data_IF_107460469376
#
_entry.id   IF_107460469376
#
_cell.length_a   1.000
_cell.length_b   1.000
_cell.length_c   1.000
_cell.angle_alpha   90.00
_cell.angle_beta   90.00
_cell.angle_gamma   90.00
#
_symmetry.space_group_name_H-M   'P 1'
#
loop_
_entity.id
_entity.type
_entity.pdbx_description
1 polymer ?
#
# COMPACT_ATOMS: atom_id res chain seq x y z
N UNK A 1 47.25 33.12 -19.44
CA UNK A 1 47.39 32.87 -20.21
C UNK A 1 45.97 31.47 -20.24
N UNK A 2 44.68 31.89 -21.53
CA UNK A 2 44.18 30.26 -21.60
C UNK A 2 43.36 29.78 -20.61
N UNK A 3 42.06 30.04 -21.04
CA UNK A 3 40.57 30.44 -21.71
C UNK A 3 40.29 29.17 -22.62
N UNK A 4 38.85 29.11 -21.42
CA UNK A 4 38.16 28.17 -22.15
C UNK A 4 36.62 28.49 -21.84
N UNK A 5 36.50 29.29 -23.12
CA UNK A 5 34.80 29.52 -23.74
C UNK A 5 33.85 28.36 -23.88
N UNK A 6 32.78 28.55 -23.13
CA UNK A 6 31.74 27.46 -23.85
C UNK A 6 30.50 28.29 -24.42
N UNK A 7 29.92 28.68 -25.55
CA UNK A 7 28.78 29.24 -25.79
C UNK A 7 27.92 27.87 -25.72
N UNK A 8 26.63 28.53 -25.83
CA UNK A 8 25.56 27.73 -26.10
C UNK A 8 24.73 28.39 -26.07
N UNK A 9 23.98 28.54 -27.11
CA UNK A 9 22.71 29.52 -27.84
C UNK A 9 21.33 29.55 -26.97
N UNK A 10 20.51 30.52 -26.84
CA UNK A 10 19.50 30.48 -26.90
C UNK A 10 18.67 30.55 -28.32
N UNK A 11 17.40 29.87 -27.88
CA UNK A 11 16.31 29.97 -29.35
C UNK A 11 15.33 30.85 -28.90
N UNK A 12 15.33 31.75 -29.94
CA UNK A 12 14.09 32.91 -30.05
C UNK A 12 12.75 31.95 -30.26
N UNK A 13 11.83 32.17 -29.15
CA UNK A 13 10.47 31.99 -28.71
C UNK A 13 9.86 33.16 -29.99
N UNK A 14 9.15 32.34 -31.04
CA UNK A 14 8.59 33.21 -32.02
C UNK A 14 6.55 33.15 -31.73
N UNK A 15 6.92 34.95 -31.01
CA UNK A 15 5.12 34.71 -30.87
C UNK A 15 4.56 34.98 -32.27
N UNK A 16 3.13 34.42 -32.65
CA UNK A 16 2.43 34.96 -33.38
C UNK A 16 0.58 35.52 -33.14
N UNK A 17 1.09 36.79 -33.31
CA UNK A 17 0.10 37.89 -32.89
C UNK A 17 -1.55 37.60 -33.98
N UNK A 18 -2.66 36.85 -33.45
CA UNK A 18 -3.71 36.51 -34.22
C UNK A 18 -4.24 38.04 -34.21
N UNK A 19 -4.75 38.91 -35.00
CA UNK A 19 -5.83 39.81 -35.40
C UNK A 19 -7.03 39.20 -35.05
N UNK A 20 -8.14 39.67 -34.43
CA UNK A 20 -9.12 39.45 -34.67
C UNK A 20 -9.93 40.71 -35.47
N UNK A 21 -10.37 40.08 -36.07
CA UNK A 21 -11.90 40.91 -37.30
C UNK A 21 -13.17 41.05 -36.61
N UNK A 22 -13.63 42.25 -36.41
CA UNK A 22 -15.05 42.60 -35.95
C UNK A 22 -15.80 42.53 -37.48
N UNK A 23 -16.50 41.45 -37.33
CA UNK A 23 -17.85 41.72 -38.45
C UNK A 23 -19.63 41.75 -37.63
N UNK A 24 -19.72 42.11 -38.19
CA UNK A 24 -21.36 42.65 -37.90
C UNK A 24 -22.43 41.65 -38.31
N UNK A 25 -23.53 42.08 -37.13
CA UNK A 25 -24.67 40.81 -37.04
C UNK A 25 -25.67 40.98 -38.17
N UNK A 26 -26.66 39.83 -38.15
CA UNK A 26 -27.77 39.67 -38.25
C UNK A 26 -28.65 38.90 -37.51
N UNK A 27 -29.67 39.66 -37.06
CA UNK A 27 -30.37 38.99 -35.93
C UNK A 27 -31.53 37.97 -36.88
N UNK A 28 -31.87 36.80 -35.76
CA UNK A 28 -32.61 36.09 -36.23
C UNK A 28 -33.45 35.86 -35.11
N UNK A 29 -34.31 36.58 -34.52
CA UNK A 29 -35.45 35.70 -33.47
C UNK A 29 -35.74 34.23 -33.10
N UNK A 30 -34.47 33.52 -32.10
CA UNK A 30 -34.86 31.79 -32.02
C UNK A 30 -35.64 32.10 -30.91
N UNK A 31 -36.84 31.68 -30.53
CA UNK A 31 -38.01 31.27 -29.83
C UNK A 31 -36.45 29.91 -28.82
N UNK A 32 -36.15 30.53 -27.62
CA UNK A 32 -35.28 29.31 -26.88
C UNK A 32 -36.30 28.84 -26.17
N UNK A 33 -36.01 27.06 -26.40
CA UNK A 33 -36.58 26.36 -25.73
C UNK A 33 -35.52 26.13 -24.75
N UNK A 34 -35.95 26.09 -23.18
CA UNK A 34 -35.18 26.01 -21.99
C UNK A 34 -34.67 24.54 -22.62
N UNK A 35 -33.22 24.48 -22.44
CA UNK A 35 -32.88 22.76 -22.24
C UNK A 35 -32.83 22.76 -20.99
N UNK A 36 -33.78 20.98 -20.71
CA UNK A 36 -34.02 20.39 -19.39
C UNK A 36 -33.07 20.05 -18.87
N UNK A 37 -32.48 21.02 -17.64
CA UNK A 37 -31.85 20.92 -17.31
C UNK A 37 -30.98 19.18 -16.80
N UNK A 38 -30.17 18.97 -17.82
CA UNK A 38 -29.15 17.76 -17.78
C UNK A 38 -29.78 17.26 -16.08
N UNK A 39 -30.03 16.02 -15.47
CA UNK A 39 -29.65 15.26 -14.10
C UNK A 39 -28.12 15.32 -13.62
N UNK A 40 -28.08 16.59 -12.81
CA UNK A 40 -26.70 16.58 -11.94
C UNK A 40 -26.05 15.14 -11.85
N UNK A 41 -24.53 15.19 -12.57
CA UNK A 41 -23.85 14.09 -12.77
C UNK A 41 -23.62 13.68 -11.32
N UNK A 42 -23.80 12.18 -10.76
CA UNK A 42 -23.29 12.32 -9.45
C UNK A 42 -22.16 12.81 -9.10
N UNK A 43 -21.81 13.10 -7.86
CA UNK A 43 -20.30 13.20 -7.11
C UNK A 43 -19.25 12.31 -8.09
N UNK A 44 -18.81 12.43 -8.08
CA UNK A 44 -17.79 11.17 -8.35
C UNK A 44 -17.07 9.97 -7.55
N UNK A 45 -17.58 10.76 -6.00
CA UNK A 45 -16.94 9.54 -5.12
C UNK A 45 -18.42 8.76 -4.78
N UNK A 46 -19.80 9.05 -5.28
CA UNK A 46 -20.06 8.25 -5.23
C UNK A 46 -20.83 7.15 -6.03
N UNK A 47 -20.04 7.69 -7.60
CA UNK A 47 -20.00 6.76 -8.32
C UNK A 47 -18.80 5.61 -8.38
N UNK A 48 -18.09 6.04 -7.54
CA UNK A 48 -16.59 5.26 -7.53
C UNK A 48 -16.78 4.19 -6.34
N UNK A 49 -18.12 4.63 -5.71
CA UNK A 49 -19.21 3.52 -4.24
C UNK A 49 -19.78 2.73 -4.98
N UNK A 50 -20.43 3.33 -6.11
CA UNK A 50 -21.39 1.96 -6.72
C UNK A 50 -21.01 0.95 -7.51
N UNK A 51 -19.93 1.54 -8.25
CA UNK A 51 -18.98 0.65 -8.87
C UNK A 51 -18.65 -0.48 -7.98
N UNK A 52 -17.68 -0.06 -6.99
CA UNK A 52 -17.02 -1.37 -5.47
C UNK A 52 -18.44 -2.22 -5.35
N UNK A 53 -19.40 -1.49 -5.04
CA UNK A 53 -20.26 -2.41 -4.46
C UNK A 53 -21.09 -3.37 -5.33
N UNK A 54 -21.59 -2.86 -6.94
CA UNK A 54 -21.36 -3.60 -8.11
C UNK A 54 -20.59 -5.04 -8.07
N UNK A 55 -19.60 -4.49 -7.84
CA UNK A 55 -18.34 -5.89 -8.43
C UNK A 55 -18.32 -6.50 -7.18
N UNK A 56 -18.47 -6.05 -6.06
CA UNK A 56 -18.75 -7.41 -4.64
C UNK A 56 -20.05 -8.39 -4.97
N UNK A 57 -21.31 -7.44 -5.17
CA UNK A 57 -22.55 -7.96 -5.31
C UNK A 57 -21.75 -9.50 -6.15
N UNK A 58 -21.11 -9.19 -7.67
CA UNK A 58 -21.20 -10.24 -8.65
C UNK A 58 -20.34 -10.96 -7.92
N UNK A 59 -19.11 -10.78 -7.18
CA UNK A 59 -18.42 -11.53 -6.77
C UNK A 59 -18.94 -12.82 -5.53
N UNK A 60 -19.97 -12.75 -5.19
CA UNK A 60 -20.98 -13.66 -4.46
C UNK A 60 -21.09 -14.77 -5.42
N UNK A 61 -21.79 -14.84 -6.52
CA UNK A 61 -21.54 -16.07 -7.71
C UNK A 61 -20.84 -16.54 -8.40
N UNK A 62 -20.21 -15.20 -8.76
CA UNK A 62 -18.80 -15.38 -10.05
C UNK A 62 -17.96 -16.18 -9.34
N UNK A 63 -17.85 -17.01 -10.47
CA UNK A 63 -16.16 -18.18 -9.95
C UNK A 63 -15.05 -17.34 -10.99
N UNK A 64 -13.93 -16.95 -10.02
CA UNK A 64 -13.04 -16.60 -10.77
C UNK A 64 -11.52 -17.73 -11.18
N UNK A 65 -11.69 -17.03 -12.22
CA UNK A 65 -10.51 -17.85 -12.48
C UNK A 65 -8.93 -17.56 -12.77
N UNK A 66 -7.75 -18.53 -12.98
CA UNK A 66 -6.88 -17.95 -13.07
C UNK A 66 -6.70 -16.75 -14.31
N UNK A 67 -7.23 -16.94 -14.94
CA UNK A 67 -7.31 -15.85 -16.35
C UNK A 67 -7.56 -14.47 -15.89
N UNK A 68 -8.70 -14.53 -14.60
CA UNK A 68 -8.63 -13.34 -14.03
C UNK A 68 -7.33 -12.67 -13.62
N UNK A 69 -6.49 -13.88 -12.87
CA UNK A 69 -5.66 -12.99 -12.00
C UNK A 69 -4.41 -12.66 -13.15
N UNK A 70 -4.10 -13.74 -14.11
CA UNK A 70 -3.36 -13.46 -14.65
C UNK A 70 -3.24 -11.91 -15.50
N UNK A 71 -4.65 -11.79 -15.34
CA UNK A 71 -4.33 -10.21 -16.00
C UNK A 71 -3.97 -9.18 -15.17
N UNK A 72 -4.93 -9.68 -14.16
CA UNK A 72 -4.55 -8.20 -12.59
C UNK A 72 -2.96 -8.15 -12.52
N UNK A 73 -1.67 -9.18 -12.56
CA UNK A 73 -0.78 -9.46 -12.31
C UNK A 73 0.04 -8.55 -13.40
N UNK A 74 -0.38 -8.99 -14.82
CA UNK A 74 -0.03 -7.85 -16.18
C UNK A 74 -0.42 -6.61 -16.25
N UNK A 75 -1.33 -6.05 -15.56
CA UNK A 75 -1.78 -4.35 -15.91
C UNK A 75 -1.29 -4.00 -14.86
N UNK A 76 -0.40 -2.15 -15.44
CA UNK A 76 0.01 -1.80 -14.83
C UNK A 76 -1.61 -1.16 -13.74
N UNK A 77 -1.27 -0.42 -12.74
CA UNK A 77 -2.14 0.18 -11.90
C UNK A 77 -3.50 -0.25 -11.38
N UNK A 78 -3.65 -1.48 -11.15
CA UNK A 78 -4.74 -2.15 -11.15
C UNK A 78 -4.96 -1.90 -9.87
N UNK A 79 -4.27 -2.44 -9.03
CA UNK A 79 -3.77 -2.08 -7.50
C UNK A 79 -3.34 -0.82 -6.80
N UNK A 80 -3.51 0.42 -7.69
CA UNK A 80 -3.17 1.32 -7.07
C UNK A 80 -2.00 2.04 -7.99
N UNK A 81 -1.58 3.59 -8.24
CA UNK A 81 -0.62 3.69 -9.21
C UNK A 81 0.85 2.86 -9.49
N UNK A 82 1.16 2.53 -10.50
CA UNK A 82 2.38 1.55 -10.77
C UNK A 82 2.74 0.68 -11.41
N UNK A 83 3.62 0.21 -11.74
CA UNK A 83 4.25 -0.97 -12.47
C UNK A 83 3.55 -2.09 -12.27
N UNK A 84 3.31 -2.75 -13.28
CA UNK A 84 2.46 -4.27 -13.38
C UNK A 84 3.56 -5.21 -12.22
N UNK A 85 2.57 -6.49 -11.79
CA UNK A 85 3.33 -7.23 -10.75
C UNK A 85 4.61 -7.82 -11.41
N UNK A 86 4.18 -8.10 -12.92
CA UNK A 86 5.39 -9.24 -13.61
C UNK A 86 6.47 -8.35 -13.87
N UNK A 87 6.48 -7.11 -13.82
CA UNK A 87 7.94 -6.30 -14.28
C UNK A 87 8.96 -6.34 -13.64
N UNK A 88 8.33 -6.84 -11.95
CA UNK A 88 9.62 -6.62 -11.10
C UNK A 88 9.71 -8.53 -10.58
N UNK A 89 8.17 -9.26 -10.82
CA UNK A 89 8.10 -10.45 -10.68
C UNK A 89 7.61 -11.52 -11.55
N UNK A 90 8.63 -12.25 -12.23
CA UNK A 90 8.61 -12.80 -13.51
C UNK A 90 9.96 -14.13 -13.23
N UNK A 91 10.16 -14.08 -12.47
CA UNK A 91 11.16 -15.34 -12.15
C UNK A 91 11.49 -15.72 -10.54
N UNK A 92 12.00 -17.39 -10.52
CA UNK A 92 12.16 -17.68 -9.14
C UNK A 92 14.10 -17.39 -8.93
N UNK A 93 14.44 -16.87 -10.16
CA UNK A 93 15.93 -16.80 -9.81
C UNK A 93 15.83 -15.26 -9.22
N UNK A 94 16.05 -15.30 -7.76
CA UNK A 94 16.65 -13.69 -6.88
C UNK A 94 17.52 -13.26 -7.73
N UNK A 95 18.08 -13.45 -8.41
CA UNK A 95 18.91 -12.27 -8.67
C UNK A 95 17.86 -11.24 -10.22
N UNK A 96 17.11 -11.72 -10.58
CA UNK A 96 16.18 -11.00 -11.87
C UNK A 96 14.54 -10.81 -10.77
N UNK A 97 14.50 -11.39 -9.57
CA UNK A 97 13.23 -10.86 -9.50
C UNK A 97 13.34 -10.80 -8.13
N UNK A 98 13.11 -9.99 -7.16
CA UNK A 98 12.78 -9.62 -5.91
C UNK A 98 12.17 -10.67 -4.97
N UNK A 99 13.06 -11.32 -4.07
CA UNK A 99 12.45 -12.78 -3.31
C UNK A 99 12.57 -14.10 -4.44
N UNK A 100 12.66 -14.32 -5.49
CA UNK A 100 13.00 -15.24 -6.29
C UNK A 100 11.15 -15.33 -6.49
N UNK A 101 10.29 -14.58 -6.56
CA UNK A 101 9.14 -14.00 -6.61
C UNK A 101 8.46 -14.28 -8.24
N UNK A 102 7.69 -15.50 -8.44
CA UNK A 102 7.40 -15.48 -9.97
C UNK A 102 6.04 -15.25 -10.11
N UNK A 103 5.52 -13.86 -10.82
CA UNK A 103 3.89 -13.91 -10.51
C UNK A 103 3.31 -13.73 -11.94
N UNK A 104 4.02 -14.51 -13.10
CA UNK A 104 3.53 -14.73 -14.47
C UNK A 104 2.81 -15.97 -14.50
N UNK A 105 2.72 -17.13 -13.85
CA UNK A 105 2.48 -18.70 -13.62
C UNK A 105 1.32 -18.39 -12.20
N UNK A 106 0.28 -19.48 -12.49
CA UNK A 106 -0.60 -19.82 -11.29
C UNK A 106 0.51 -20.61 -10.53
N UNK A 107 1.52 -21.26 -10.45
CA UNK A 107 2.23 -22.30 -10.25
C UNK A 107 3.37 -21.35 -9.53
N UNK A 108 3.89 -20.37 -9.92
CA UNK A 108 4.76 -19.69 -9.38
C UNK A 108 4.09 -18.34 -8.07
N UNK A 109 2.67 -18.20 -8.67
CA UNK A 109 2.11 -17.60 -7.30
C UNK A 109 1.34 -18.38 -6.27
N UNK A 110 1.32 -20.01 -6.21
CA UNK A 110 1.04 -20.76 -5.24
C UNK A 110 2.22 -21.42 -4.31
N UNK A 111 3.52 -21.05 -5.58
CA UNK A 111 4.73 -21.35 -4.83
C UNK A 111 5.47 -20.20 -3.58
N UNK A 112 5.15 -18.82 -3.89
CA UNK A 112 5.56 -18.23 -3.49
C UNK A 112 7.00 -17.75 -3.53
N UNK A 113 7.34 -16.91 -3.01
CA UNK A 113 8.38 -16.84 -2.88
C UNK A 113 10.11 -17.36 -2.87
N UNK A 114 10.78 -17.88 -3.80
CA UNK A 114 12.06 -18.96 -3.64
C UNK A 114 12.61 -19.15 -2.53
N UNK A 115 13.10 -20.29 -1.73
CA UNK A 115 14.14 -20.07 -1.36
C UNK A 115 15.35 -19.40 -0.91
N UNK A 116 15.64 -18.81 -0.01
CA UNK A 116 16.98 -17.98 0.38
C UNK A 116 17.86 -18.98 -0.04
N UNK A 117 18.74 -18.44 -0.34
CA UNK A 117 20.10 -19.20 -0.14
C UNK A 117 20.64 -20.06 0.80
N UNK A 118 20.28 -19.18 2.19
CA UNK A 118 20.46 -20.48 2.86
C UNK A 118 19.86 -21.82 3.88
N UNK A 119 19.09 -22.42 2.25
CA UNK A 119 18.27 -23.24 2.62
C UNK A 119 17.58 -23.43 3.32
N UNK A 120 16.86 -22.18 3.63
CA UNK A 120 15.31 -22.28 4.24
C UNK A 120 14.10 -22.11 3.01
N UNK A 121 12.99 -23.43 3.66
CA UNK A 121 11.90 -23.71 2.68
C UNK A 121 11.35 -21.69 2.13
N UNK A 122 11.10 -22.23 0.60
CA UNK A 122 10.21 -21.09 -0.06
C UNK A 122 8.88 -20.60 1.32
N UNK A 123 8.38 -19.02 0.83
CA UNK A 123 8.00 -18.94 1.92
C UNK A 123 6.50 -18.40 1.23
N UNK A 124 5.28 -19.25 1.69
CA UNK A 124 4.03 -18.71 0.47
C UNK A 124 3.60 -17.53 0.74
N UNK A 125 2.95 -16.69 -0.41
CA UNK A 125 2.52 -15.39 -0.34
C UNK A 125 1.59 -15.47 0.38
N UNK A 126 0.22 -16.68 -0.06
CA UNK A 126 -0.91 -17.10 0.33
C UNK A 126 -1.13 -18.29 0.78
N UNK A 127 -1.89 -18.64 1.10
CA UNK A 127 -2.59 -19.72 1.54
C UNK A 127 -3.82 -19.82 0.84
N UNK A 128 -4.00 -21.12 -0.01
CA UNK A 128 -5.25 -21.75 -0.93
C UNK A 128 -6.55 -21.97 0.32
N UNK A 129 -7.51 -21.42 -0.14
CA UNK A 129 -8.74 -21.07 1.04
C UNK A 129 -8.81 -20.30 1.91
N UNK A 130 -7.82 -19.36 2.16
CA UNK A 130 -8.02 -18.27 3.41
C UNK A 130 -7.06 -17.35 2.92
N UNK A 131 -8.08 -15.94 2.20
CA UNK A 131 -7.40 -15.04 1.93
C UNK A 131 -6.89 -13.93 3.37
N UNK A 132 -7.30 -14.45 4.18
CA UNK A 132 -7.09 -13.99 5.62
C UNK A 132 -5.75 -14.18 6.22
N UNK A 133 -4.67 -13.35 5.76
CA UNK A 133 -3.63 -13.57 6.26
C UNK A 133 -2.88 -13.87 5.09
N UNK A 134 -1.60 -14.26 5.04
CA UNK A 134 -0.42 -14.54 3.97
C UNK A 134 0.22 -12.81 3.75
N UNK A 135 1.64 -13.14 2.96
CA UNK A 135 2.32 -11.99 2.70
C UNK A 135 1.69 -10.95 1.56
N UNK A 136 1.01 -11.74 0.56
CA UNK A 136 0.58 -10.74 -0.54
C UNK A 136 -0.62 -10.05 0.08
N UNK A 137 -2.01 -10.43 1.02
CA UNK A 137 -2.48 -9.73 1.44
C UNK A 137 -1.89 -8.71 1.89
N UNK A 138 -0.82 -8.16 2.55
CA UNK A 138 -0.34 -7.37 3.95
C UNK A 138 0.75 -6.55 2.52
N UNK A 139 1.05 -7.15 1.68
CA UNK A 139 2.14 -6.25 0.89
C UNK A 139 0.97 -5.57 -0.20
N UNK A 140 -0.31 -6.05 -0.36
CA UNK A 140 -1.19 -4.90 -0.97
C UNK A 140 -1.80 -4.10 -0.51
N UNK A 141 -2.09 -4.57 0.76
CA UNK A 141 -2.50 -3.54 1.75
C UNK A 141 -2.37 -2.50 2.80
N UNK A 142 -1.23 -2.89 3.33
CA UNK A 142 -0.84 -2.41 4.55
C UNK A 142 0.67 -1.81 4.33
N UNK A 143 0.12 -0.07 4.05
CA UNK A 143 1.41 0.79 4.35
C UNK A 143 2.15 0.39 5.24
N UNK A 144 3.58 0.60 4.82
CA UNK A 144 4.93 0.89 5.23
C UNK A 144 4.72 1.79 6.69
N UNK A 145 5.15 1.48 7.72
CA UNK A 145 5.09 2.46 9.10
C UNK A 145 6.70 2.52 9.34
N UNK A 146 7.14 3.79 9.76
CA UNK A 146 6.15 5.32 10.31
C UNK A 146 5.60 6.01 8.18
N UNK A 147 4.48 6.36 8.58
CA UNK A 147 3.15 6.27 7.25
C UNK A 147 3.97 7.41 6.37
N UNK A 148 4.57 7.12 4.41
CA UNK A 148 4.96 7.67 3.93
C UNK A 148 6.85 7.38 4.06
N UNK A 149 7.36 6.49 4.57
CA UNK A 149 8.71 6.25 4.80
C UNK A 149 8.99 5.99 3.35
N UNK A 150 10.42 6.32 2.83
CA UNK A 150 10.81 5.98 1.43
C UNK A 150 10.85 4.31 1.27
N UNK A 151 10.20 3.75 0.19
CA UNK A 151 10.25 2.43 0.12
C UNK A 151 11.86 1.93 0.09
N UNK A 152 12.92 2.55 0.27
CA UNK A 152 14.03 2.20 0.10
C UNK A 152 15.24 2.08 1.00
N UNK A 153 14.41 3.48 2.02
CA UNK A 153 15.05 3.35 3.58
C UNK A 153 15.05 1.67 4.12
N UNK A 154 16.25 1.68 4.40
CA UNK A 154 16.84 -0.09 5.27
C UNK A 154 15.45 -0.23 6.22
N UNK A 155 15.20 -1.95 6.30
CA UNK A 155 14.16 -2.24 6.89
C UNK A 155 14.64 -2.96 7.87
N UNK A 156 16.17 -2.83 8.62
CA UNK A 156 17.11 -4.06 9.11
C UNK A 156 18.16 -2.82 10.04
N UNK A 157 17.84 -2.03 10.33
CA UNK A 157 18.33 -0.86 11.47
C UNK A 157 18.57 -1.07 12.29
N UNK A 158 19.59 -0.64 13.11
CA UNK A 158 19.50 -0.95 15.39
C UNK A 158 18.40 -0.76 15.63
N UNK A 159 17.38 0.25 15.30
CA UNK A 159 16.11 0.57 15.53
C UNK A 159 15.51 -0.72 15.50
N UNK A 160 15.34 -1.11 13.98
CA UNK A 160 14.37 -2.30 13.34
C UNK A 160 14.69 -3.16 14.82
N UNK A 161 16.13 -3.48 14.57
CA UNK A 161 16.72 -4.88 15.22
C UNK A 161 16.07 -4.89 16.99
N UNK A 162 15.96 -3.33 17.44
CA UNK A 162 15.57 -3.22 18.60
C UNK A 162 14.22 -3.66 19.11
N UNK A 163 13.51 -3.53 18.07
CA UNK A 163 11.67 -3.63 18.37
C UNK A 163 11.56 -5.18 18.06
N UNK A 164 12.66 -5.56 16.93
CA UNK A 164 12.72 -7.15 16.54
C UNK A 164 12.58 -7.85 17.62
N UNK A 165 14.25 -7.86 18.37
CA UNK A 165 14.26 -8.58 19.87
C UNK A 165 13.42 -8.46 20.71
N UNK A 166 12.77 -7.09 21.11
CA UNK A 166 12.18 -7.12 22.19
C UNK A 166 10.49 -8.23 22.03
N UNK A 167 10.37 -7.91 20.85
CA UNK A 167 9.44 -9.06 20.32
C UNK A 167 9.69 -10.76 20.52
N UNK A 168 11.11 -11.14 20.52
CA UNK A 168 11.68 -12.28 20.19
C UNK A 168 11.91 -12.77 21.84
N UNK A 169 12.53 -11.70 22.79
CA UNK A 169 12.32 -11.77 23.88
C UNK A 169 11.45 -12.15 24.90
N UNK A 170 10.04 -12.10 24.21
CA UNK A 170 8.55 -11.96 24.59
C UNK A 170 8.03 -10.75 25.21
N UNK A 171 7.99 -9.42 25.08
CA UNK A 171 7.38 -8.26 25.29
C UNK A 171 7.33 -7.79 26.81
N UNK A 172 8.50 -7.92 27.43
CA UNK A 172 8.62 -7.56 28.93
C UNK A 172 9.10 -5.97 28.76
N UNK A 173 8.22 -5.67 29.90
CA UNK A 173 8.54 -4.12 30.63
C UNK A 173 9.70 -4.11 31.13
N UNK A 174 11.31 -4.31 30.69
CA UNK A 174 12.73 -4.25 31.20
C UNK A 174 12.99 -3.17 30.53
N UNK A 175 14.34 -3.19 31.34
CA UNK A 175 15.34 -1.79 30.81
C UNK A 175 15.68 -1.82 29.31
N UNK A 176 15.59 -2.75 28.66
CA UNK A 176 15.66 -2.92 27.22
C UNK A 176 14.10 -2.21 26.46
N UNK A 177 13.09 -2.66 26.89
CA UNK A 177 12.23 -1.96 25.96
C UNK A 177 12.27 -0.76 26.47
N UNK A 178 12.21 0.02 28.15
CA UNK A 178 12.03 1.48 28.88
C UNK A 178 13.35 2.18 27.71
N UNK A 179 14.28 1.55 27.33
CA UNK A 179 15.73 2.39 27.03
C UNK A 179 15.72 2.06 25.62
N UNK A 180 15.56 1.34 25.02
CA UNK A 180 15.61 1.04 23.32
C UNK A 180 14.49 0.77 22.54
N UNK A 181 13.42 0.78 22.92
CA UNK A 181 12.09 0.39 21.94
C UNK A 181 11.15 1.79 22.29
N UNK A 182 10.75 1.40 23.41
CA UNK A 182 9.74 2.86 23.87
C UNK A 182 10.34 3.98 23.13
N UNK A 183 10.95 4.45 23.67
CA UNK A 183 11.65 5.99 22.93
C UNK A 183 11.77 6.10 21.34
N UNK A 184 11.76 4.98 20.81
CA UNK A 184 11.83 4.88 19.59
C UNK A 184 10.28 5.33 19.12
N UNK A 185 9.29 5.25 19.82
CA UNK A 185 7.96 5.21 19.44
C UNK A 185 7.52 6.99 19.50
N UNK A 186 8.18 7.55 20.46
CA UNK A 186 8.21 9.01 20.07
C UNK A 186 9.55 10.24 19.87
N UNK A 187 10.26 9.05 18.92
CA UNK A 187 11.56 9.83 18.37
C UNK A 187 11.18 9.99 17.17
N UNK A 188 11.24 11.61 16.92
CA UNK A 188 10.96 12.02 15.41
C UNK A 188 12.16 11.25 14.70
N UNK A 189 11.94 10.94 13.07
CA UNK A 189 12.84 10.47 12.36
C UNK A 189 13.29 8.66 12.54
N UNK A 190 12.98 8.38 13.49
CA UNK A 190 13.01 6.93 14.05
C UNK A 190 12.57 6.41 12.38
N UNK A 191 12.94 5.28 12.03
CA UNK A 191 12.78 3.94 11.33
C UNK A 191 12.46 4.57 9.80
N UNK A 192 13.24 5.96 9.71
CA UNK A 192 13.11 6.66 8.02
C UNK A 192 12.43 7.44 8.10
N UNK A 193 11.03 7.96 9.40
CA UNK A 193 10.42 8.88 8.72
C UNK A 193 10.83 9.99 8.75
N UNK A 194 9.95 10.77 8.28
CA UNK A 194 9.96 12.35 8.14
C UNK A 194 10.95 13.30 9.65
N UNK A 195 11.97 13.73 9.84
CA UNK A 195 12.33 14.34 10.46
C UNK A 195 11.62 15.17 11.62
N UNK A 196 10.45 15.49 11.50
CA UNK A 196 8.93 15.96 12.21
C UNK A 196 8.02 14.82 12.83
N UNK A 197 8.52 14.20 12.28
CA UNK A 197 7.49 12.99 12.51
C UNK A 197 7.82 11.58 13.14
N UNK A 198 7.41 10.98 14.07
CA UNK A 198 7.47 10.48 15.69
C UNK A 198 5.87 9.01 15.56
N UNK A 199 6.03 7.77 15.80
CA UNK A 199 4.89 6.98 15.89
C UNK A 199 3.77 7.75 16.63
N UNK A 200 4.31 8.28 17.87
CA UNK A 200 3.10 8.72 18.54
C UNK A 200 2.12 10.21 18.52
N UNK A 201 2.86 10.90 17.31
CA UNK A 201 2.22 11.82 16.71
C UNK A 201 0.65 11.33 16.15
N UNK A 202 0.49 10.07 15.94
CA UNK A 202 -0.76 10.09 15.12
C UNK A 202 -1.35 8.25 16.18
N UNK A 203 -0.85 8.06 16.85
CA UNK A 203 -1.01 6.63 17.89
C UNK A 203 -0.75 7.24 18.98
N UNK A 204 -1.39 7.59 19.70
CA UNK A 204 -1.72 8.44 21.02
C UNK A 204 -2.36 7.62 22.60
N UNK A 205 -3.56 7.48 21.84
CA UNK A 205 -4.60 6.90 22.57
C UNK A 205 -5.33 5.80 21.92
N UNK A 206 -6.51 5.18 23.14
CA UNK A 206 -7.78 4.32 22.63
C UNK A 206 -8.61 5.45 22.30
N UNK A 207 -8.95 6.58 21.83
CA UNK A 207 -9.83 7.04 21.49
C UNK A 207 -9.50 7.69 19.69
N UNK A 208 -10.74 7.20 18.83
CA UNK A 208 -10.60 7.78 17.68
C UNK A 208 -11.70 9.31 17.81
N UNK A 209 -11.43 9.82 17.07
CA UNK A 209 -10.45 11.13 16.90
C UNK A 209 -9.56 11.57 18.17
N UNK A 210 -8.06 11.42 18.15
CA UNK A 210 -7.30 11.62 17.46
C UNK A 210 -6.44 10.54 17.03
N UNK A 211 -6.62 9.51 17.78
CA UNK A 211 -5.39 8.32 17.71
C UNK A 211 -6.06 7.65 16.48
N UNK A 212 -5.32 6.95 15.69
CA UNK A 212 -5.58 6.45 13.99
C UNK A 212 -5.82 4.91 14.77
N UNK A 213 -6.74 4.11 14.75
CA UNK A 213 -7.02 2.70 14.60
C UNK A 213 -6.81 2.52 16.60
N UNK A 214 -7.43 3.36 17.18
CA UNK A 214 -7.25 3.65 18.51
C UNK A 214 -6.15 3.22 19.23
N UNK A 215 -5.03 3.39 18.61
CA UNK A 215 -3.92 2.78 19.20
C UNK A 215 -3.24 3.67 19.73
N UNK A 216 -2.93 2.95 21.26
CA UNK A 216 -1.30 3.61 22.08
C UNK A 216 -0.48 3.67 21.89
N UNK A 217 0.52 4.17 21.20
CA UNK A 217 2.06 3.88 21.31
C UNK A 217 2.95 4.13 22.32
N UNK A 218 2.10 4.73 23.60
CA UNK A 218 3.13 5.51 24.47
C UNK A 218 3.68 4.97 25.84
N UNK A 219 3.35 4.27 26.06
CA UNK A 219 3.06 2.75 27.29
C UNK A 219 3.30 1.75 26.69
N UNK A 220 3.76 0.80 27.42
CA UNK A 220 3.74 -0.91 27.34
C UNK A 220 2.51 -1.44 27.49
N UNK A 221 1.58 -1.07 27.98
CA UNK A 221 0.58 -1.96 28.11
C UNK A 221 -0.26 -1.27 26.92
N UNK A 222 -0.79 -0.03 26.70
CA UNK A 222 -1.25 0.41 25.21
C UNK A 222 -0.74 -0.58 24.27
N UNK A 223 0.56 -0.58 23.66
CA UNK A 223 1.23 -1.34 22.79
C UNK A 223 0.74 -2.87 23.02
N UNK A 224 0.64 -3.16 24.14
CA UNK A 224 0.04 -5.23 24.31
C UNK A 224 -1.64 -4.49 24.39
N UNK A 225 -2.50 -3.92 24.66
CA UNK A 225 -3.66 -3.67 24.13
C UNK A 225 -3.99 -3.25 23.22
N UNK A 226 -3.46 -2.65 21.86
CA UNK A 226 -2.96 -3.04 20.46
C UNK A 226 -4.06 -1.97 19.65
N UNK A 227 -4.48 -1.91 19.03
CA UNK A 227 -5.35 -1.33 18.08
C UNK A 227 -6.76 -1.27 17.88
N UNK A 228 -7.67 -0.79 17.53
CA UNK A 228 -9.52 -1.08 17.40
C UNK A 228 -9.83 -1.79 18.92
N UNK A 229 -9.43 -1.14 19.73
CA UNK A 229 -9.72 -1.05 21.24
C UNK A 229 -11.14 -0.83 22.02
N UNK A 230 -12.20 0.00 21.02
CA UNK A 230 -13.10 0.14 21.72
C UNK A 230 -14.14 0.11 20.73
N UNK A 231 -13.89 -0.23 19.40
CA UNK A 231 -14.37 -0.76 17.98
C UNK A 231 -15.16 -2.33 18.13
N UNK A 232 -15.50 -2.68 16.91
CA UNK A 232 -16.34 -3.79 17.18
C UNK A 232 -16.00 -4.73 15.50
N UNK A 233 -15.14 -6.13 15.78
CA UNK A 233 -15.14 -6.77 16.77
C UNK A 233 -13.64 -6.11 17.33
N UNK A 234 -13.35 -6.32 19.26
CA UNK A 234 -12.80 -5.48 19.78
C UNK A 234 -11.11 -6.09 19.39
N UNK A 235 -10.21 -5.11 19.61
CA UNK A 235 -8.67 -5.31 19.52
C UNK A 235 -7.76 -5.82 18.81
N UNK A 236 -7.43 -5.51 17.79
CA UNK A 236 -6.30 -6.10 17.10
C UNK A 236 -4.97 -6.07 17.96
N UNK A 237 -4.52 -7.38 17.92
CA UNK A 237 -3.04 -7.62 18.63
C UNK A 237 -1.94 -7.03 17.85
N UNK A 238 -1.37 -6.15 17.84
CA UNK A 238 -0.13 -5.85 16.96
C UNK A 238 1.51 -6.26 17.47
N UNK A 239 1.46 -6.65 18.41
CA UNK A 239 2.71 -7.86 18.87
C UNK A 239 2.11 -9.44 19.83
N UNK A 240 2.96 -10.14 19.37
CA UNK A 240 2.90 -11.37 19.92
C UNK A 240 4.47 -12.22 20.17
N UNK A 241 4.60 -12.32 21.83
CA UNK A 241 5.44 -12.51 22.35
C UNK A 241 6.11 -14.01 21.46
N UNK A 242 7.44 -13.73 21.36
CA UNK A 242 8.21 -14.64 20.48
C UNK A 242 8.18 -14.39 19.33
N UNK A 243 7.34 -14.11 18.73
CA UNK A 243 6.46 -14.01 17.35
C UNK A 243 6.21 -12.50 16.57
N UNK A 244 7.79 -11.93 15.89
CA UNK A 244 7.76 -11.05 15.02
C UNK A 244 6.93 -10.98 13.96
N UNK A 245 6.89 -11.99 13.20
CA UNK A 245 6.56 -12.51 11.76
C UNK A 245 4.98 -12.56 11.86
N UNK A 246 4.56 -12.45 13.00
CA UNK A 246 3.07 -12.72 13.45
C UNK A 246 2.66 -11.41 13.76
N UNK A 247 3.54 -10.41 14.06
CA UNK A 247 3.41 -9.41 14.69
C UNK A 247 3.37 -8.17 13.61
N UNK A 248 2.24 -6.96 14.05
CA UNK A 248 1.64 -6.09 12.97
C UNK A 248 2.52 -4.99 13.25
N UNK A 249 3.37 -4.97 14.56
CA UNK A 249 4.27 -3.55 14.37
C UNK A 249 5.49 -3.90 13.72
N UNK A 250 6.17 -5.26 13.60
CA UNK A 250 7.50 -5.51 13.12
C UNK A 250 6.74 -5.61 11.65
N UNK A 251 6.11 -5.87 10.81
CA UNK A 251 5.45 -6.10 9.42
C UNK A 251 5.39 -4.92 8.91
N UNK A 252 4.75 -4.03 10.16
CA UNK A 252 3.99 -2.47 9.20
C UNK A 252 5.50 -1.58 9.30
N UNK A 253 6.88 -1.85 10.21
CA UNK A 253 8.00 -1.24 10.24
C UNK A 253 8.59 -1.87 8.81
N UNK A 254 8.95 -3.32 8.52
CA UNK A 254 9.30 -3.89 7.43
C UNK A 254 9.10 -3.92 5.78
N UNK A 255 7.38 -4.45 5.50
CA UNK A 255 7.04 -4.36 4.83
C UNK A 255 6.65 -3.00 3.93
N UNK A 256 7.13 -2.43 3.11
CA UNK A 256 6.54 -2.10 1.97
C UNK A 256 5.57 -2.39 1.23
N UNK A 257 4.10 -1.59 0.95
CA UNK A 257 3.35 -1.58 0.67
C UNK A 257 3.88 -1.42 -1.24
N UNK A 258 2.83 -3.34 -1.69
CA UNK A 258 2.88 -3.15 -3.50
C UNK A 258 1.74 -2.19 -4.19
N UNK A 259 2.29 -1.81 -5.41
CA UNK A 259 3.19 -1.82 -6.36
C UNK A 259 4.36 -0.78 -5.22
N UNK A 260 5.88 -1.04 -5.18
CA UNK A 260 6.32 0.44 -4.62
C UNK A 260 6.26 1.87 -4.79
N UNK A 261 6.51 2.21 -4.07
CA UNK A 261 5.80 3.58 -4.51
C UNK A 261 4.45 4.08 -4.05
N UNK A 262 3.85 3.07 -4.32
CA UNK A 262 2.08 3.08 -4.43
C UNK A 262 1.84 3.92 -2.74
N UNK A 263 1.28 5.48 -3.68
CA UNK A 263 0.73 6.49 -2.30
C UNK A 263 0.02 6.12 -1.09
N UNK A 264 -0.06 6.35 -0.23
CA UNK A 264 -0.29 6.15 1.12
C UNK A 264 -1.48 6.01 1.17
N UNK A 265 -2.64 7.43 0.41
CA UNK A 265 -3.63 7.21 0.07
C UNK A 265 -4.72 6.45 -0.64
N UNK A 266 -4.19 5.76 -1.51
CA UNK A 266 -4.63 5.17 -2.17
C UNK A 266 -5.71 3.92 -1.53
N UNK A 267 -6.49 3.73 -2.10
CA UNK A 267 -7.23 2.97 -1.40
C UNK A 267 -6.93 1.37 -1.25
N UNK A 268 -7.26 1.05 0.10
CA UNK A 268 -6.52 0.21 0.69
C UNK A 268 -7.69 -1.59 0.31
N UNK A 269 -8.48 -1.27 -0.36
CA UNK A 269 -9.53 -2.28 -0.13
C UNK A 269 -10.35 -1.66 -2.19
N UNK A 270 -9.36 -1.98 -3.09
CA UNK A 270 -9.62 -1.56 -4.33
C UNK A 270 -10.59 -3.04 -5.15
N UNK A 271 -11.33 -2.80 -6.03
CA UNK A 271 -12.10 -4.13 -6.61
C UNK A 271 -11.58 -5.22 -6.94
N UNK A 272 -10.17 -4.61 -7.60
CA UNK A 272 -9.09 -5.80 -7.95
C UNK A 272 -8.68 -6.95 -6.69
N UNK A 273 -8.57 -6.18 -5.52
CA UNK A 273 -7.82 -7.40 -4.74
C UNK A 273 -8.97 -7.97 -4.10
N UNK A 274 -10.81 -7.22 -4.13
CA UNK A 274 -11.89 -8.69 -4.46
C UNK A 274 -11.75 -9.59 -4.82
N UNK A 275 -11.62 -9.68 -6.47
CA UNK A 275 -11.09 -10.25 -7.20
C UNK A 275 -10.12 -11.60 -6.76
N UNK A 276 -9.00 -11.17 -6.33
CA UNK A 276 -7.60 -11.56 -5.95
C UNK A 276 -8.08 -12.57 -4.96
N UNK A 277 -8.34 -11.97 -3.80
CA UNK A 277 -8.69 -12.87 -2.32
C UNK A 277 -10.13 -14.00 -2.61
N UNK A 278 -11.13 -13.26 -3.56
CA UNK A 278 -12.38 -14.24 -4.26
C UNK A 278 -11.62 -15.86 -4.39
N UNK A 279 -10.73 -15.51 -5.28
CA UNK A 279 -9.55 -16.21 -5.99
C UNK A 279 -8.79 -17.26 -4.94
N UNK A 280 -8.52 -16.43 -4.05
CA UNK A 280 -7.63 -17.00 -2.87
C UNK A 280 -8.43 -17.94 -2.29
N UNK A 281 -9.62 -17.66 -1.85
CA UNK A 281 -10.66 -18.37 -1.63
C UNK A 281 -11.30 -19.56 -1.84
N UNK A 282 -11.53 -19.57 -3.27
CA UNK A 282 -11.66 -20.64 -4.04
C UNK A 282 -10.67 -21.46 -4.39
N UNK A 283 -9.65 -21.34 -3.50
CA UNK A 283 -8.18 -22.71 -3.45
C UNK A 283 -7.07 -21.88 -4.28
N UNK A 284 -7.01 -20.91 -4.52
CA UNK A 284 -6.29 -20.39 -5.88
C UNK A 284 -6.12 -21.47 -6.71
N UNK A 285 -6.50 -22.40 -7.63
CA UNK A 285 -6.79 -22.84 -8.46
C UNK A 285 -6.39 -22.71 -9.69
N UNK A 286 -6.04 -23.56 -10.47
CA UNK A 286 -4.93 -22.82 -11.76
C UNK A 286 -5.74 -23.21 -13.07
N UNK A 287 -7.07 -23.18 -13.02
CA UNK A 287 -8.00 -23.70 -13.88
C UNK A 287 -8.90 -22.08 -14.24
#
# INVERSE_FOLDING_TARGET
MSGVTKFNKAWPVLAVAVTFGMALGFGAAAVAAEPAAAPAAAPAEEEKDFRKEAVKAALKTADVTYDNIATLMRVPGVFGAGASCVTCHNSTDGKKSPGGLDLTTCAGIVAGAAAPADGTAPHPILTAGKHKGGTIRRRMRDNRMPLGVDPAYPNNTAEHLAVKKWIEDGLKDDDHFKNNVLPLMSKKGAFGASADQSCVDCHMSHEEPPSFHELDLNTHKGILEGADFLAEPPGVKIVKAGKPMDSKLWLRLTENRMPMGVDMGEDRDPSALDIMFKWINQGAKCN
#
